data_IF_924657938269
#
_entry.id   IF_924657938269
#
_cell.length_a   1.000
_cell.length_b   1.000
_cell.length_c   1.000
_cell.angle_alpha   90.00
_cell.angle_beta   90.00
_cell.angle_gamma   90.00
#
_symmetry.space_group_name_H-M   'P 1'
#
loop_
_entity.id
_entity.type
_entity.pdbx_description
1 polymer ?
#
# COMPACT_ATOMS: atom_id res chain seq x y z
N UNK A 1 21.90 0.85 6.41
CA UNK A 1 20.85 -0.22 6.93
C UNK A 1 20.37 -1.02 5.79
N UNK A 2 21.18 -1.37 5.06
CA UNK A 2 20.62 -2.67 4.31
C UNK A 2 19.18 -3.18 4.70
N UNK A 3 19.29 -4.00 6.03
CA UNK A 3 18.27 -4.78 6.13
C UNK A 3 16.68 -3.90 5.80
N UNK A 4 16.85 -2.97 6.53
CA UNK A 4 15.61 -1.58 6.53
C UNK A 4 14.96 -1.43 5.45
N UNK A 5 16.31 -0.95 4.41
CA UNK A 5 16.06 -0.37 3.13
C UNK A 5 15.44 -1.75 2.35
N UNK A 6 15.82 -2.64 2.54
CA UNK A 6 15.19 -3.92 2.11
C UNK A 6 13.81 -4.39 2.73
N UNK A 7 13.51 -4.14 3.84
CA UNK A 7 11.92 -4.10 4.06
C UNK A 7 11.29 -3.51 3.43
N UNK A 8 11.57 -2.04 3.58
CA UNK A 8 10.87 -0.96 2.37
C UNK A 8 10.84 -0.86 1.27
N UNK A 9 11.23 -1.82 0.54
CA UNK A 9 11.62 -2.60 -0.99
C UNK A 9 10.62 -3.48 -0.96
N UNK A 10 10.62 -4.27 0.22
CA UNK A 10 9.58 -5.56 -0.01
C UNK A 10 7.76 -5.06 0.44
N UNK A 11 8.12 -4.19 1.49
CA UNK A 11 6.42 -3.66 1.46
C UNK A 11 6.22 -2.90 0.73
N UNK A 12 7.16 -1.98 0.14
CA UNK A 12 6.13 -1.44 -1.33
C UNK A 12 6.06 -2.52 -2.78
N UNK A 13 6.58 -2.89 -2.43
CA UNK A 13 5.87 -4.01 -3.54
C UNK A 13 4.38 -5.04 -3.19
N UNK A 14 4.37 -4.94 -1.85
CA UNK A 14 2.96 -5.49 -1.59
C UNK A 14 2.10 -4.23 -1.51
N UNK A 15 2.61 -2.98 -1.19
CA UNK A 15 1.72 -2.38 -1.48
C UNK A 15 1.52 -1.77 -2.78
N UNK A 16 2.18 -1.74 -3.92
CA UNK A 16 1.80 -2.33 -5.47
C UNK A 16 0.94 -3.22 -5.50
N UNK A 17 1.39 -4.34 -4.83
CA UNK A 17 0.08 -4.96 -5.36
C UNK A 17 -1.18 -4.85 -5.12
N UNK A 18 -1.58 -3.95 -3.86
CA UNK A 18 -2.29 -3.76 -3.38
C UNK A 18 -3.34 -2.75 -3.78
N UNK A 19 -2.95 -1.85 -4.44
CA UNK A 19 -2.94 -0.30 -5.33
C UNK A 19 -3.66 -1.33 -6.66
N UNK A 20 -3.15 -2.43 -7.54
CA UNK A 20 -3.31 -2.91 -8.43
C UNK A 20 -4.54 -3.95 -8.06
N UNK A 21 -4.72 -4.69 -7.10
CA UNK A 21 -6.13 -5.42 -7.07
C UNK A 21 -6.73 -4.36 -6.74
N UNK A 22 -6.38 -3.32 -5.78
CA UNK A 22 -7.98 -1.87 -5.53
C UNK A 22 -8.23 -1.82 -6.81
N UNK A 23 -7.73 -1.69 -7.62
CA UNK A 23 -7.88 -0.43 -9.20
C UNK A 23 -8.77 -2.42 -10.23
N UNK A 24 -8.54 -3.16 -9.90
CA UNK A 24 -8.66 -4.27 -10.64
C UNK A 24 -10.20 -4.76 -10.35
N UNK A 25 -11.52 -5.39 -10.77
CA UNK A 25 -12.61 -5.48 -10.42
C UNK A 25 -12.46 -6.93 -9.65
N UNK A 26 -11.45 -7.55 -9.00
CA UNK A 26 -11.45 -8.73 -8.81
C UNK A 26 -12.40 -8.46 -7.22
N UNK A 27 -12.93 -9.70 -7.13
CA UNK A 27 -13.86 -10.16 -5.87
C UNK A 27 -12.92 -10.29 -4.74
N UNK A 28 -13.10 -9.74 -3.52
CA UNK A 28 -12.38 -9.28 -2.19
C UNK A 28 -12.29 -10.77 -1.36
N UNK A 29 -13.25 -11.76 -1.83
CA UNK A 29 -12.71 -13.19 -1.38
C UNK A 29 -12.08 -13.59 -2.26
N UNK A 30 -11.38 -13.53 -3.15
CA UNK A 30 -9.72 -14.02 -4.10
C UNK A 30 -8.96 -14.37 -3.00
N UNK A 31 -8.40 -15.47 -2.56
CA UNK A 31 -7.29 -15.45 -1.65
C UNK A 31 -6.28 -14.47 -1.94
N UNK A 32 -5.51 -14.06 -2.93
CA UNK A 32 -4.38 -13.47 -3.03
C UNK A 32 -4.74 -12.07 -2.90
N UNK A 33 -6.62 -11.52 -3.09
CA UNK A 33 -6.52 -10.11 -2.44
C UNK A 33 -6.82 -10.02 -1.40
N UNK A 34 -7.46 -10.93 -0.55
CA UNK A 34 -7.60 -11.22 0.85
C UNK A 34 -6.14 -10.57 1.42
N UNK A 35 -4.97 -12.27 0.82
CA UNK A 35 -3.77 -11.87 1.81
C UNK A 35 -3.23 -10.67 1.58
N UNK A 36 -3.02 -10.00 0.63
CA UNK A 36 -2.43 -8.60 -0.13
C UNK A 36 -3.47 -7.48 1.04
N UNK A 37 -4.59 -7.46 1.57
CA UNK A 37 -5.45 -6.69 2.02
C UNK A 37 -5.03 -6.87 3.70
N UNK A 38 -5.11 -8.07 3.88
CA UNK A 38 -4.96 -8.19 5.05
C UNK A 38 -3.40 -7.58 5.33
N UNK A 39 -2.53 -7.60 4.77
CA UNK A 39 -0.87 -6.90 5.13
C UNK A 39 -0.92 -5.89 4.93
N UNK A 40 -1.95 -5.11 4.59
CA UNK A 40 -2.06 -3.54 3.80
C UNK A 40 -3.26 -2.62 4.83
N UNK A 41 -3.95 -3.58 4.67
CA UNK A 41 -5.07 -2.67 5.53
C UNK A 41 -4.69 -1.85 6.65
N UNK A 42 -4.11 -2.68 8.17
CA UNK A 42 -3.60 -1.99 9.17
C UNK A 42 -3.17 -0.22 9.00
N UNK A 43 -2.24 -0.14 8.02
CA UNK A 43 -1.12 0.64 7.70
C UNK A 43 -2.47 1.46 6.62
N UNK A 44 -3.33 0.78 5.62
CA UNK A 44 -3.96 1.72 4.75
C UNK A 44 -4.99 2.37 5.38
N UNK A 45 -5.69 1.92 6.21
CA UNK A 45 -7.09 2.18 6.99
C UNK A 45 -6.76 3.42 7.67
N UNK A 46 -5.90 3.76 8.49
CA UNK A 46 -5.56 5.10 8.43
C UNK A 46 -5.38 6.35 7.84
N UNK A 47 -4.98 5.92 6.47
CA UNK A 47 -3.96 6.98 5.43
C UNK A 47 -5.92 7.44 4.74
N UNK A 48 -6.44 6.04 4.71
CA UNK A 48 -7.98 5.94 4.09
C UNK A 48 -9.10 7.21 4.53
N UNK A 49 -9.11 7.25 6.02
CA UNK A 49 -9.28 8.00 6.89
C UNK A 49 -9.19 9.13 6.79
N UNK A 50 -7.98 9.83 6.43
CA UNK A 50 -6.96 11.09 6.50
C UNK A 50 -7.45 11.96 5.22
N UNK A 51 -7.95 11.01 4.02
CA UNK A 51 -8.06 11.14 2.48
C UNK A 51 -9.29 11.98 2.57
N UNK A 52 -9.87 12.78 1.71
CA UNK A 52 -11.16 13.02 1.27
C UNK A 52 -11.81 12.18 0.10
N UNK A 53 -12.68 11.82 0.20
CA UNK A 53 -13.38 10.95 -0.90
C UNK A 53 -12.74 11.82 -2.80
N UNK A 54 -12.51 10.91 -3.38
CA UNK A 54 -11.73 11.03 -4.77
C UNK A 54 -12.33 10.17 -5.97
N UNK A 55 -14.01 10.64 -5.90
CA UNK A 55 -14.68 9.60 -7.05
C UNK A 55 -14.56 8.20 -6.98
N UNK A 56 -14.43 7.50 -5.62
CA UNK A 56 -14.47 6.12 -5.38
C UNK A 56 -13.09 5.65 -5.69
N UNK A 57 -12.27 6.23 -5.93
CA UNK A 57 -10.58 5.83 -6.89
C UNK A 57 -9.82 5.50 -5.08
N UNK A 58 -9.19 4.65 -4.80
CA UNK A 58 -8.36 4.28 -3.84
C UNK A 58 -7.00 5.02 -3.96
N UNK A 59 -6.28 6.18 -3.63
CA UNK A 59 -5.40 6.26 -3.47
C UNK A 59 -4.61 6.40 -2.41
N UNK A 60 -5.19 5.84 -1.35
CA UNK A 60 -4.12 5.42 -0.28
C UNK A 60 -3.26 4.57 0.09
N UNK A 61 -2.75 3.62 -1.47
CA UNK A 61 -1.67 2.80 -1.55
C UNK A 61 -0.38 3.52 -2.15
N UNK A 62 -1.16 4.86 -3.21
CA UNK A 62 -0.20 5.61 -3.61
C UNK A 62 0.94 6.98 -2.74
N UNK A 63 -0.19 7.00 -1.54
CA UNK A 63 0.14 8.01 -0.57
C UNK A 63 1.36 7.21 0.08
N UNK A 64 0.93 5.98 0.57
CA UNK A 64 1.80 5.07 1.13
C UNK A 64 3.16 4.74 0.32
N UNK A 65 2.83 4.60 -0.68
CA UNK A 65 4.25 4.52 -1.74
C UNK A 65 5.24 5.67 -1.45
N UNK A 66 4.50 6.92 -1.61
CA UNK A 66 5.39 7.81 -1.66
C UNK A 66 6.17 8.17 -0.20
N UNK A 67 5.49 7.96 0.65
CA UNK A 67 5.83 7.93 1.94
C UNK A 67 6.79 7.24 2.23
N UNK A 68 7.03 5.43 1.82
CA UNK A 68 7.91 5.06 1.99
C UNK A 68 8.81 5.23 0.89
N UNK A 69 8.88 5.80 -0.05
CA UNK A 69 9.99 5.67 -0.99
C UNK A 69 10.63 7.41 -0.06
N UNK A 70 10.31 8.23 0.41
CA UNK A 70 10.73 9.44 0.52
C UNK A 70 11.54 8.93 2.11
N UNK A 71 11.03 7.75 3.11
CA UNK A 71 11.64 7.30 4.25
C UNK A 71 13.08 6.41 3.62
N UNK A 72 13.08 5.77 2.82
CA UNK A 72 13.99 5.15 2.09
C UNK A 72 14.99 6.41 1.52
N UNK A 73 14.37 7.09 1.22
CA UNK A 73 15.88 8.20 0.79
C UNK A 73 16.18 8.95 1.56
N UNK A 74 15.75 9.12 2.70
CA UNK A 74 16.55 9.66 4.13
C UNK A 74 17.20 8.63 4.64
N UNK A 75 17.05 7.40 4.32
CA UNK A 75 17.93 5.97 4.97
C UNK A 75 19.16 5.52 4.43
N UNK A 76 18.86 6.14 3.03
CA UNK A 76 20.15 6.08 2.09
C UNK A 76 21.26 6.90 2.38
#
# INVERSE_FOLDING_TARGET
MPLLIGLIDLYSLIVVAAAVVSWIPLDRRHPVAAFVYRLTEPVLAPIRRALPPMGGLDFSPMVLLIALQVLKSILL
#
